data_IF_752974282316
#
_entry.id   IF_752974282316
#
_cell.length_a   1.000
_cell.length_b   1.000
_cell.length_c   1.000
_cell.angle_alpha   90.00
_cell.angle_beta   90.00
_cell.angle_gamma   90.00
#
_symmetry.space_group_name_H-M   'P 1'
#
loop_
_entity.id
_entity.type
_entity.pdbx_description
1 polymer ?
#
# COMPACT_ATOMS: atom_id res chain seq x y z
N UNK A 1 2.98 10.18 -6.69
CA UNK A 1 4.41 9.89 -6.14
C UNK A 1 4.38 9.56 -4.71
N UNK A 2 5.72 8.90 -4.18
CA UNK A 2 6.10 8.50 -2.76
C UNK A 2 5.50 10.08 -1.78
N UNK A 3 5.03 9.16 -0.33
CA UNK A 3 4.98 10.20 0.31
C UNK A 3 6.13 9.95 1.70
N UNK A 4 6.80 8.97 1.79
CA UNK A 4 7.85 8.61 2.20
C UNK A 4 9.20 8.43 1.60
N UNK A 5 10.30 8.87 2.49
CA UNK A 5 11.38 8.25 1.87
C UNK A 5 12.02 6.67 2.00
N UNK A 6 12.80 6.73 1.42
CA UNK A 6 13.34 5.58 1.77
C UNK A 6 13.90 4.65 2.97
N UNK A 7 14.01 6.02 3.79
CA UNK A 7 14.82 5.47 5.41
C UNK A 7 14.14 5.63 5.73
N UNK A 8 12.91 6.63 5.89
CA UNK A 8 11.23 6.66 6.71
C UNK A 8 10.81 5.12 6.19
N UNK A 9 10.76 4.19 5.58
CA UNK A 9 10.17 3.20 5.16
C UNK A 9 10.78 2.14 5.82
N UNK A 10 12.00 2.14 6.12
CA UNK A 10 13.12 1.36 6.71
C UNK A 10 12.56 1.55 8.11
N UNK A 11 12.55 2.68 8.34
CA UNK A 11 12.75 2.93 9.86
C UNK A 11 11.56 2.43 10.04
N UNK A 12 10.38 2.68 9.72
CA UNK A 12 8.95 2.05 9.90
C UNK A 12 8.64 0.46 9.77
N UNK A 13 9.61 0.13 9.20
CA UNK A 13 9.29 -1.85 8.92
C UNK A 13 10.02 -1.91 10.02
N UNK A 14 11.06 -1.24 10.52
CA UNK A 14 12.35 -1.95 12.11
C UNK A 14 10.90 -1.55 12.77
N UNK A 15 10.46 -0.46 13.44
CA UNK A 15 9.98 -0.10 14.66
C UNK A 15 8.56 -0.94 14.88
N UNK A 16 7.53 -1.93 13.46
CA UNK A 16 6.34 -1.86 13.27
C UNK A 16 6.02 -3.73 13.06
N UNK A 17 7.54 -3.41 12.46
CA UNK A 17 7.52 -5.09 12.42
C UNK A 17 6.85 -5.98 11.77
N UNK A 18 5.93 -5.34 10.98
CA UNK A 18 4.37 -6.58 10.37
C UNK A 18 4.37 -5.74 9.49
N UNK A 19 4.19 -6.17 8.03
CA UNK A 19 3.36 -5.55 6.95
C UNK A 19 2.53 -7.12 6.38
N UNK A 20 1.29 -6.51 6.66
CA UNK A 20 -0.07 -6.99 5.94
C UNK A 20 0.30 -7.01 4.56
N UNK A 21 0.19 -8.29 3.62
CA UNK A 21 -0.04 -8.65 2.45
C UNK A 21 -1.52 -8.99 1.92
N UNK A 22 -2.21 -8.17 0.94
CA UNK A 22 -3.54 -8.03 0.73
C UNK A 22 -3.84 -7.80 -0.78
N UNK A 23 -4.87 -8.62 -1.09
CA UNK A 23 -5.58 -8.49 -1.91
C UNK A 23 -7.38 -8.29 -2.32
N UNK A 24 -7.79 -7.69 -2.26
CA UNK A 24 -8.81 -7.93 -2.89
C UNK A 24 -9.68 -7.37 -3.96
N UNK A 25 -10.38 -7.89 -4.54
CA UNK A 25 -11.12 -7.13 -6.06
C UNK A 25 -11.81 -5.92 -5.92
N UNK A 26 -12.70 -5.95 -4.40
CA UNK A 26 -13.74 -5.53 -4.11
C UNK A 26 -12.78 -4.46 -2.92
N UNK A 27 -12.94 -2.74 -3.31
CA UNK A 27 -12.48 -1.58 -3.20
C UNK A 27 -12.82 -1.48 -2.15
N UNK A 28 -14.37 -1.32 -1.41
CA UNK A 28 -15.00 -1.21 0.06
C UNK A 28 -14.39 -2.18 0.85
N UNK A 29 -14.55 -3.24 0.38
CA UNK A 29 -13.56 -4.60 1.35
C UNK A 29 -11.98 -4.22 1.62
N UNK A 30 -11.38 -3.85 0.51
CA UNK A 30 -9.49 -3.29 0.92
C UNK A 30 -9.38 -2.26 1.51
N UNK A 31 -10.95 -1.00 1.95
CA UNK A 31 -10.47 0.06 2.55
C UNK A 31 -10.59 -0.48 4.25
N UNK A 32 -12.00 -1.35 4.25
CA UNK A 32 -12.38 -1.66 5.65
C UNK A 32 -11.47 -2.94 5.93
N UNK A 33 -9.94 -3.36 5.33
CA UNK A 33 -9.56 -4.67 5.97
C UNK A 33 -8.20 -2.99 6.41
N UNK A 34 -7.65 -2.58 5.38
CA UNK A 34 -6.44 -1.31 5.52
C UNK A 34 -7.28 -0.45 7.37
N UNK A 35 -8.03 -0.26 6.98
CA UNK A 35 -8.37 0.96 7.92
C UNK A 35 -8.61 0.07 9.39
N UNK A 36 -9.29 -1.27 9.55
CA UNK A 36 -9.06 -2.52 10.72
C UNK A 36 -7.39 -2.23 11.09
N UNK A 37 -6.40 -2.75 9.90
CA UNK A 37 -5.32 -2.89 10.39
C UNK A 37 -4.91 -1.45 11.08
N UNK A 38 -5.19 -0.39 10.53
CA UNK A 38 -4.56 1.07 10.98
C UNK A 38 -5.46 1.53 12.62
N UNK A 39 -6.71 1.02 12.66
CA UNK A 39 -7.22 0.92 14.36
C UNK A 39 -6.08 0.37 14.86
N UNK A 40 -5.66 -1.00 14.34
CA UNK A 40 -5.12 -1.76 15.38
C UNK A 40 -3.24 -1.34 15.62
N UNK A 41 -2.85 -0.37 14.86
CA UNK A 41 -1.94 0.11 15.10
C UNK A 41 -0.80 -0.76 13.77
N UNK A 42 -1.16 -1.07 13.15
CA UNK A 42 -0.23 -1.03 12.03
C UNK A 42 -0.24 0.20 10.83
N UNK A 43 1.16 0.19 10.62
CA UNK A 43 1.65 1.16 9.84
C UNK A 43 2.27 0.89 8.41
N UNK A 44 2.44 -0.21 8.04
CA UNK A 44 3.02 -0.37 6.59
C UNK A 44 1.98 -1.41 6.11
N UNK A 45 1.75 -1.48 4.81
CA UNK A 45 0.31 -2.12 4.18
C UNK A 45 0.64 -2.26 2.54
N UNK A 46 1.12 -3.72 2.25
CA UNK A 46 0.86 -4.33 1.18
C UNK A 46 -0.11 -4.90 0.23
N UNK A 47 -0.11 -4.27 -0.74
CA UNK A 47 -1.38 -4.42 -2.02
C UNK A 47 -1.34 -5.06 -3.04
N UNK A 48 -1.31 -6.22 -3.03
CA UNK A 48 -0.97 -6.78 -4.04
C UNK A 48 -0.96 -7.01 -5.73
N UNK A 49 -0.50 -6.97 -6.41
CA UNK A 49 -1.35 -6.62 -7.88
C UNK A 49 -1.35 -8.26 -8.65
N UNK A 50 -2.35 -8.59 -8.03
CA UNK A 50 -2.81 -10.29 -8.44
C UNK A 50 -4.14 -10.04 -9.27
N UNK A 51 -4.67 -8.93 -9.52
CA UNK A 51 -5.90 -9.11 -10.46
C UNK A 51 -5.76 -8.10 -11.59
N UNK A 52 -6.52 -8.09 -12.73
CA UNK A 52 -6.80 -7.31 -13.53
C UNK A 52 -7.15 -5.55 -12.95
N UNK A 53 -7.68 -5.69 -12.00
CA UNK A 53 -8.13 -4.02 -11.72
C UNK A 53 -7.10 -3.81 -10.64
N UNK A 54 -5.96 -4.67 -9.62
CA UNK A 54 -5.37 -4.16 -8.98
C UNK A 54 -4.57 -3.12 -9.11
N UNK A 55 -4.02 -2.24 -9.68
CA UNK A 55 -3.92 -0.79 -10.21
C UNK A 55 -4.86 0.35 -9.83
N UNK A 56 -6.07 -0.02 -10.31
CA UNK A 56 -7.35 0.94 -10.39
C UNK A 56 -7.77 0.78 -9.10
N UNK A 57 -7.84 -0.07 -8.28
CA UNK A 57 -8.20 -0.18 -6.45
C UNK A 57 -7.13 0.38 -5.83
N UNK A 58 -5.55 0.33 -6.61
CA UNK A 58 -4.39 0.51 -5.51
C UNK A 58 -4.99 2.07 -5.49
N UNK A 59 -4.96 2.61 -6.90
CA UNK A 59 -5.33 3.93 -6.97
C UNK A 59 -6.45 4.98 -6.06
N UNK A 60 -7.52 4.45 -5.58
CA UNK A 60 -8.26 4.53 -4.94
C UNK A 60 -8.29 4.33 -3.73
N UNK A 61 -7.29 2.75 -3.72
CA UNK A 61 -6.55 3.05 -2.06
C UNK A 61 -5.57 4.05 -1.39
N UNK A 62 -5.21 4.27 -2.17
CA UNK A 62 -3.77 5.10 -1.75
C UNK A 62 -4.85 6.42 -1.68
N UNK A 63 -5.71 7.16 -2.24
CA UNK A 63 -6.62 8.41 -2.33
C UNK A 63 -6.63 7.93 -0.58
N UNK A 64 -7.14 6.92 -0.72
CA UNK A 64 -8.28 6.46 0.99
C UNK A 64 -7.60 6.71 2.14
N UNK A 65 -6.39 6.50 1.76
CA UNK A 65 -5.02 6.66 3.04
C UNK A 65 -4.66 7.91 3.58
N UNK A 66 -4.79 8.49 2.26
CA UNK A 66 -3.98 10.13 2.27
C UNK A 66 -5.29 10.67 2.88
N UNK A 67 -6.20 10.59 3.16
CA UNK A 67 -7.41 10.87 3.79
C UNK A 67 -7.96 10.59 4.91
N UNK A 68 -7.68 9.33 5.31
CA UNK A 68 -8.23 8.69 6.35
C UNK A 68 -7.30 7.67 7.42
N UNK A 69 -6.24 7.13 6.47
CA UNK A 69 -5.20 6.73 7.27
C UNK A 69 -3.87 7.65 7.00
N UNK A 70 -3.52 8.48 7.06
CA UNK A 70 -2.35 9.35 6.49
C UNK A 70 -1.09 8.78 7.25
N UNK A 71 -1.16 7.89 7.95
CA UNK A 71 -0.09 7.59 9.19
C UNK A 71 0.55 6.09 8.17
N UNK A 72 -0.45 5.68 7.62
CA UNK A 72 -0.21 4.31 6.62
C UNK A 72 0.73 4.61 5.99
N UNK A 73 1.61 3.89 5.58
CA UNK A 73 2.91 3.40 4.63
C UNK A 73 2.46 2.21 3.62
N UNK A 74 1.62 2.79 2.49
CA UNK A 74 1.14 1.84 1.56
C UNK A 74 2.21 1.56 -0.04
N UNK A 75 2.57 0.58 -0.04
CA UNK A 75 3.61 -0.64 -0.81
C UNK A 75 2.64 -1.28 -1.73
N UNK A 76 2.89 -2.00 -2.86
CA UNK A 76 2.48 -2.64 -3.51
C UNK A 76 3.54 -4.13 -3.88
N UNK A 77 2.94 -5.03 -4.17
CA UNK A 77 3.40 -6.38 -3.65
C UNK A 77 3.12 -7.35 -5.39
N UNK A 78 3.87 -8.01 -5.68
CA UNK A 78 3.67 -9.55 -6.48
C UNK A 78 4.23 -8.14 -7.90
N UNK A 79 4.91 -7.67 -7.64
CA UNK A 79 5.32 -6.76 -9.06
C UNK A 79 6.80 -7.34 -9.94
N UNK A 80 6.55 -7.59 -11.08
CA UNK A 80 7.56 -8.94 -12.16
C UNK A 80 8.53 -8.26 -12.82
N UNK A 81 8.12 -6.75 -13.31
CA UNK A 81 8.78 -6.36 -13.83
C UNK A 81 8.66 -4.48 -13.80
N UNK A 82 9.60 -4.17 -14.33
CA UNK A 82 10.04 -2.25 -14.31
C UNK A 82 8.83 -1.61 -14.58
N UNK A 83 8.32 -1.76 -15.66
CA UNK A 83 7.19 -0.89 -16.10
C UNK A 83 6.02 -0.80 -15.53
N UNK A 84 5.70 -1.80 -14.80
CA UNK A 84 4.63 -2.44 -13.79
C UNK A 84 4.76 -1.45 -12.93
N UNK A 85 6.31 -1.68 -11.80
CA UNK A 85 6.58 -1.43 -11.03
C UNK A 85 6.34 0.41 -10.91
N UNK A 86 6.80 1.01 -12.19
CA UNK A 86 6.82 2.23 -12.54
C UNK A 86 5.53 2.83 -12.68
N UNK A 87 4.22 2.34 -12.73
CA UNK A 87 3.13 2.68 -12.70
C UNK A 87 2.71 2.87 -11.16
N UNK A 88 2.75 1.68 -10.49
CA UNK A 88 2.43 1.79 -9.01
C UNK A 88 3.29 2.61 -8.35
N UNK A 89 4.43 2.93 -8.62
CA UNK A 89 5.19 3.94 -8.05
C UNK A 89 4.80 5.63 -8.20
N UNK A 90 4.69 5.60 -9.54
CA UNK A 90 3.55 7.14 -10.27
C UNK A 90 2.36 7.33 -9.42
N UNK A 91 1.53 5.70 -8.78
CA UNK A 91 0.15 6.44 -8.41
C UNK A 91 0.69 6.41 -6.89
N UNK A 92 2.30 6.45 -6.36
CA UNK A 92 2.25 6.34 -4.73
C UNK A 92 2.57 5.54 -3.93
N UNK A 93 3.38 4.65 -4.62
CA UNK A 93 3.61 3.38 -4.09
C UNK A 93 4.68 3.68 -3.45
N UNK A 94 5.26 3.55 -1.91
CA UNK A 94 5.71 3.96 -1.18
C UNK A 94 7.11 3.10 -1.03
N UNK A 95 6.72 1.34 -1.01
CA UNK A 95 7.37 1.08 -1.18
C UNK A 95 6.85 -0.40 -2.51
N UNK A 96 7.78 -1.44 -2.94
CA UNK A 96 7.71 -2.25 -3.98
C UNK A 96 8.04 -3.56 -3.42
N UNK A 97 7.84 -4.59 -3.93
CA UNK A 97 8.05 -5.97 -3.24
C UNK A 97 8.04 -6.83 -4.73
#
# INVERSE_FOLDING_TARGET
MATYSKIEVLLKMHQNRVIPVFYNSDLENSKNVLKACYNGGIRLFEFTNRGDGALDIFKELMSYVQSECPEMILGVGSIVDAPTAALFVHYGANFVV
#
